data_IF_895095477806
#
_entry.id   IF_895095477806
#
_cell.length_a   1.000
_cell.length_b   1.000
_cell.length_c   1.000
_cell.angle_alpha   90.00
_cell.angle_beta   90.00
_cell.angle_gamma   90.00
#
_symmetry.space_group_name_H-M   'P 1'
#
loop_
_entity.id
_entity.type
_entity.pdbx_description
1 polymer ?
#
# COMPACT_ATOMS: atom_id res chain seq x y z
N UNK A 1 6.19 1.24 26.85
CA UNK A 1 6.66 -0.34 27.73
C UNK A 1 6.46 -1.24 26.88
N UNK A 2 7.15 -2.54 27.11
CA UNK A 2 7.01 -3.91 26.36
C UNK A 2 6.17 -5.06 27.35
N UNK A 3 5.89 -5.94 26.39
CA UNK A 3 5.40 -7.08 26.94
C UNK A 3 5.84 -7.90 25.74
N UNK A 4 6.82 -9.09 27.00
CA UNK A 4 7.59 -9.96 26.06
C UNK A 4 6.54 -11.52 26.41
N UNK A 5 6.71 -12.30 25.44
CA UNK A 5 5.66 -13.61 25.22
C UNK A 5 6.36 -14.68 24.23
N UNK A 6 6.49 -16.12 24.93
CA UNK A 6 6.79 -17.08 24.09
C UNK A 6 8.31 -16.76 23.10
N UNK A 7 9.17 -15.97 24.09
CA UNK A 7 10.42 -15.63 23.43
C UNK A 7 10.57 -13.91 22.55
N UNK A 8 9.33 -13.48 22.39
CA UNK A 8 9.15 -12.13 21.39
C UNK A 8 8.98 -11.09 22.35
N UNK A 9 8.88 -10.21 22.26
CA UNK A 9 8.99 -8.51 22.86
C UNK A 9 7.89 -7.88 21.81
N UNK A 10 6.58 -7.53 22.72
CA UNK A 10 6.21 -6.81 21.95
C UNK A 10 6.25 -5.24 22.57
N UNK A 11 6.04 -4.09 22.16
CA UNK A 11 5.86 -2.99 22.01
C UNK A 11 4.42 -2.12 22.18
N UNK A 12 3.83 -1.50 23.60
CA UNK A 12 2.60 -0.72 23.75
C UNK A 12 2.91 0.41 22.65
N UNK A 13 1.86 0.63 21.84
CA UNK A 13 1.74 1.78 20.78
C UNK A 13 1.63 2.81 21.40
N UNK A 14 2.49 3.80 21.53
CA UNK A 14 1.51 5.25 22.37
C UNK A 14 0.78 6.29 21.46
N UNK A 15 1.65 6.48 19.67
CA UNK A 15 0.78 7.16 18.77
C UNK A 15 0.21 6.61 17.58
N UNK A 16 -0.21 6.55 16.97
CA UNK A 16 -0.02 5.78 15.68
C UNK A 16 -0.76 6.91 14.53
N UNK A 17 0.35 7.00 13.60
CA UNK A 17 0.01 8.18 12.46
C UNK A 17 -0.14 7.53 11.02
N UNK A 18 -1.25 7.75 10.83
CA UNK A 18 -1.48 7.37 9.06
C UNK A 18 -0.72 8.57 8.10
N UNK A 19 0.42 8.46 7.65
CA UNK A 19 0.50 9.56 6.35
C UNK A 19 1.01 10.44 6.94
N UNK A 20 2.20 10.30 7.63
CA UNK A 20 2.40 11.83 8.02
C UNK A 20 3.13 12.95 6.85
N UNK A 21 2.71 14.44 7.49
CA UNK A 21 3.60 14.98 6.55
C UNK A 21 4.82 15.04 6.26
N UNK A 22 5.72 16.02 5.43
CA UNK A 22 6.89 15.86 5.20
C UNK A 22 8.12 16.13 6.02
N UNK A 23 7.65 17.06 7.12
CA UNK A 23 8.50 17.37 8.41
C UNK A 23 8.21 16.84 9.52
N UNK A 24 6.95 16.28 9.70
CA UNK A 24 6.88 15.88 10.89
C UNK A 24 6.83 13.96 10.64
N UNK A 25 7.23 13.43 9.11
CA UNK A 25 8.02 12.10 9.00
C UNK A 25 9.46 12.10 9.19
N UNK A 26 10.19 13.39 8.56
CA UNK A 26 11.42 13.84 9.34
C UNK A 26 11.99 13.63 10.59
N UNK A 27 10.76 14.89 11.56
CA UNK A 27 11.00 14.22 13.07
C UNK A 27 10.35 12.87 13.33
N UNK A 28 9.97 11.74 12.89
CA UNK A 28 10.07 10.60 13.19
C UNK A 28 10.92 10.37 13.25
N UNK A 29 11.46 10.21 11.96
CA UNK A 29 12.96 9.61 11.56
C UNK A 29 13.72 9.91 12.15
N UNK A 30 14.45 10.92 12.83
CA UNK A 30 15.18 11.62 13.52
C UNK A 30 15.06 11.17 15.08
N UNK A 31 13.52 11.02 15.53
CA UNK A 31 13.35 10.42 17.14
C UNK A 31 13.99 8.96 17.22
N UNK A 32 13.82 8.28 16.44
CA UNK A 32 14.32 7.02 16.21
C UNK A 32 13.48 5.63 17.13
N UNK A 33 12.04 6.56 17.31
CA UNK A 33 11.63 5.39 18.14
C UNK A 33 9.98 5.35 17.77
N UNK A 34 10.09 5.55 16.16
CA UNK A 34 8.65 5.48 15.23
C UNK A 34 9.08 4.67 14.39
N UNK A 35 8.17 3.61 14.00
CA UNK A 35 8.39 2.04 13.03
C UNK A 35 7.38 2.40 11.96
N UNK A 36 8.06 1.88 10.94
CA UNK A 36 6.49 1.94 9.80
C UNK A 36 5.74 1.00 10.14
N UNK A 37 4.35 1.51 9.46
CA UNK A 37 3.33 0.21 9.78
C UNK A 37 3.49 -0.82 8.44
N UNK A 38 3.74 -1.88 8.46
CA UNK A 38 3.33 -2.72 7.55
C UNK A 38 2.17 -3.31 6.78
N UNK A 39 1.07 -2.43 6.99
CA UNK A 39 -0.29 -2.83 7.08
C UNK A 39 -0.95 -4.28 7.28
N UNK A 40 -0.25 -5.17 8.32
CA UNK A 40 -0.79 -6.60 8.59
C UNK A 40 -1.31 -6.55 10.08
N UNK A 41 -2.47 -6.78 10.36
CA UNK A 41 -3.20 -6.66 11.91
C UNK A 41 -3.39 -7.74 12.27
N UNK A 42 -2.89 -8.40 13.53
CA UNK A 42 -3.60 -9.40 14.34
C UNK A 42 -4.79 -8.84 15.33
N UNK A 43 -5.83 -9.70 15.49
CA UNK A 43 -6.31 -9.46 16.47
C UNK A 43 -7.70 -10.60 16.35
N UNK A 44 -7.83 -10.98 17.91
CA UNK A 44 -9.34 -11.97 18.17
C UNK A 44 -10.64 -10.67 17.20
N UNK A 45 -11.50 -11.67 16.75
CA UNK A 45 -12.69 -10.94 15.99
C UNK A 45 -13.45 -10.05 17.00
N UNK A 46 -13.31 -10.76 18.60
CA UNK A 46 -14.27 -9.62 19.40
C UNK A 46 -13.70 -8.98 19.92
N UNK A 47 -12.21 -8.86 20.09
CA UNK A 47 -11.30 -7.60 20.49
C UNK A 47 -12.13 -6.82 19.28
N UNK A 48 -11.91 -6.92 17.71
CA UNK A 48 -11.50 -6.17 17.15
C UNK A 48 -13.17 -5.23 16.77
N UNK A 49 -14.05 -6.35 17.04
CA UNK A 49 -15.86 -5.23 17.28
C UNK A 49 -16.11 -4.78 18.23
N UNK A 50 -15.33 -4.71 19.47
CA UNK A 50 -15.15 -4.01 20.28
C UNK A 50 -14.70 -2.62 20.03
N UNK A 51 -13.47 -2.97 19.47
CA UNK A 51 -12.42 -0.91 19.04
C UNK A 51 -13.36 -0.87 18.22
N UNK A 52 -13.97 -1.12 17.14
CA UNK A 52 -14.90 -0.75 16.29
C UNK A 52 -16.12 0.11 16.64
N UNK A 53 -16.39 -0.68 18.11
CA UNK A 53 -17.69 -0.12 19.01
C UNK A 53 -17.30 1.64 19.26
N UNK A 54 -15.94 1.33 19.91
CA UNK A 54 -15.56 2.20 20.59
C UNK A 54 -14.96 3.51 19.93
N UNK A 55 -14.38 2.69 18.86
CA UNK A 55 -13.61 4.13 18.01
C UNK A 55 -14.00 4.39 16.76
N UNK A 56 -14.66 3.28 16.60
CA UNK A 56 -15.50 3.35 14.42
C UNK A 56 -16.96 3.45 14.78
N UNK A 57 -17.55 3.65 15.07
CA UNK A 57 -18.88 3.50 15.11
C UNK A 57 -19.40 3.43 13.75
N UNK A 58 -19.28 4.30 12.83
CA UNK A 58 -19.24 4.13 11.36
C UNK A 58 -19.31 2.76 10.98
N UNK A 59 -18.68 2.12 11.29
CA UNK A 59 -18.06 0.94 11.37
C UNK A 59 -18.85 -0.26 11.82
N UNK A 60 -18.63 0.12 13.14
CA UNK A 60 -19.84 -1.22 14.14
C UNK A 60 -21.06 -1.63 13.66
N UNK A 61 -21.83 -0.58 13.14
CA UNK A 61 -23.58 -0.64 12.99
C UNK A 61 -23.43 -1.72 11.88
N UNK A 62 -23.06 -0.57 10.47
CA UNK A 62 -22.68 -2.14 9.40
C UNK A 62 -21.95 -3.01 10.06
N UNK A 63 -21.19 -3.43 10.41
CA UNK A 63 -20.75 -4.70 11.15
C UNK A 63 -21.73 -5.87 11.43
N UNK A 64 -22.44 -5.21 12.45
CA UNK A 64 -23.52 -5.89 13.00
C UNK A 64 -24.80 -6.32 11.37
N UNK A 65 -24.89 -5.56 11.11
CA UNK A 65 -26.26 -5.82 10.23
C UNK A 65 -25.36 -6.83 8.71
N UNK A 66 -24.19 -6.73 8.58
CA UNK A 66 -23.62 -7.61 7.78
C UNK A 66 -23.41 -9.09 8.30
N UNK A 67 -23.17 -9.01 9.81
CA UNK A 67 -23.24 -10.25 10.39
C UNK A 67 -24.51 -10.91 10.51
N UNK A 68 -25.47 -10.12 10.97
CA UNK A 68 -27.57 -10.13 10.71
C UNK A 68 -27.75 -11.06 9.37
N UNK A 69 -27.37 -9.92 8.78
CA UNK A 69 -27.36 -10.77 6.44
C UNK A 69 -26.75 -11.86 6.71
N UNK A 70 -25.65 -12.07 6.91
CA UNK A 70 -25.05 -13.62 6.81
C UNK A 70 -25.42 -14.42 6.94
N UNK A 71 -25.96 -14.36 8.92
CA UNK A 71 -26.67 -15.54 9.54
C UNK A 71 -28.01 -15.76 9.19
N UNK A 72 -28.50 -15.26 8.18
CA UNK A 72 -29.77 -14.89 7.35
C UNK A 72 -29.33 -15.26 6.18
N UNK A 73 -28.34 -15.59 5.21
CA UNK A 73 -28.05 -15.93 4.21
C UNK A 73 -28.79 -15.12 3.13
N UNK A 74 -28.90 -13.82 3.41
CA UNK A 74 -29.37 -12.85 2.70
C UNK A 74 -28.28 -12.01 2.11
N UNK A 75 -27.76 -12.48 1.09
CA UNK A 75 -27.00 -11.95 0.30
C UNK A 75 -26.76 -10.31 -0.40
N UNK A 76 -27.76 -10.12 -0.71
CA UNK A 76 -28.54 -8.85 -1.27
C UNK A 76 -28.53 -7.66 -0.38
N UNK A 77 -28.22 -7.85 0.50
CA UNK A 77 -28.57 -6.80 2.08
C UNK A 77 -26.78 -5.98 2.26
N UNK A 78 -26.09 -7.12 1.60
CA UNK A 78 -24.56 -7.02 1.78
C UNK A 78 -24.17 -6.02 1.25
N UNK A 79 -24.51 -6.18 -0.23
CA UNK A 79 -24.23 -5.30 -1.43
C UNK A 79 -24.88 -3.51 -0.81
N UNK A 80 -25.37 -4.08 -0.35
CA UNK A 80 -26.42 -2.47 -0.06
C UNK A 80 -25.86 -1.37 0.98
N UNK A 81 -25.75 -2.81 2.30
CA UNK A 81 -24.30 -1.84 3.44
C UNK A 81 -23.40 -1.62 2.85
N UNK A 82 -22.57 -2.35 2.07
CA UNK A 82 -21.52 -2.00 1.68
C UNK A 82 -21.05 -0.61 1.19
N UNK A 83 -22.17 -0.85 -0.08
CA UNK A 83 -22.29 0.48 -0.78
C UNK A 83 -22.63 2.05 0.37
N UNK A 84 -23.02 1.54 1.51
CA UNK A 84 -23.53 2.55 2.07
C UNK A 84 -22.51 3.22 3.44
N UNK A 85 -21.11 2.70 3.33
CA UNK A 85 -20.11 2.53 4.07
C UNK A 85 -18.83 3.68 3.44
N UNK A 86 -18.54 4.37 4.47
CA UNK A 86 -17.59 5.22 4.03
C UNK A 86 -16.12 4.29 3.98
N UNK A 87 -15.40 4.61 2.68
CA UNK A 87 -14.67 4.59 2.15
C UNK A 87 -13.56 5.18 2.67
N UNK A 88 -12.64 4.01 4.13
CA UNK A 88 -11.49 4.86 4.33
C UNK A 88 -10.42 4.03 4.91
N UNK A 89 -9.51 3.81 5.11
CA UNK A 89 -8.66 2.82 5.53
C UNK A 89 -8.50 2.75 6.48
N UNK A 90 -8.65 1.29 7.25
CA UNK A 90 -8.54 0.91 8.86
C UNK A 90 -7.54 1.38 9.66
N UNK A 91 -6.65 2.14 9.58
CA UNK A 91 -5.40 3.07 9.46
C UNK A 91 -5.99 3.84 10.41
N UNK A 92 -6.66 4.83 9.56
CA UNK A 92 -7.56 5.84 9.94
C UNK A 92 -8.97 6.01 10.58
N UNK A 93 -9.63 4.91 10.45
CA UNK A 93 -10.95 4.35 10.72
C UNK A 93 -10.56 4.06 12.10
N UNK A 94 -9.93 3.22 12.34
CA UNK A 94 -9.76 2.46 14.26
C UNK A 94 -8.29 3.35 14.85
N UNK A 95 -7.16 2.53 13.64
CA UNK A 95 -5.65 2.36 14.17
C UNK A 95 -4.88 3.60 14.55
N UNK A 96 -5.77 4.92 14.39
CA UNK A 96 -5.30 6.56 14.71
C UNK A 96 -6.50 6.73 16.38
N UNK A 97 -6.84 5.44 16.26
CA UNK A 97 -7.64 6.00 17.12
C UNK A 97 -7.93 5.18 18.71
N UNK A 98 -7.61 3.96 18.16
CA UNK A 98 -7.59 2.64 19.58
C UNK A 98 -6.41 2.67 20.61
N UNK A 99 -6.92 2.02 21.71
CA UNK A 99 -5.59 2.15 22.22
C UNK A 99 -5.55 1.11 22.77
N UNK A 100 -4.41 0.27 23.80
CA UNK A 100 -4.27 -0.68 23.74
C UNK A 100 -3.27 -1.97 22.11
N UNK A 101 -3.05 -0.80 22.09
CA UNK A 101 -2.65 -1.47 20.37
C UNK A 101 -0.65 -2.21 21.25
N UNK A 102 -0.66 -3.08 20.30
CA UNK A 102 0.63 -3.97 20.74
C UNK A 102 1.34 -3.74 19.05
N UNK A 103 3.12 -3.39 18.69
CA UNK A 103 3.80 -3.81 18.01
C UNK A 103 4.47 -4.95 17.91
N UNK A 104 4.56 -5.53 17.07
CA UNK A 104 6.33 -6.47 17.04
C UNK A 104 6.81 -5.72 15.84
N UNK A 105 8.30 -5.75 16.21
CA UNK A 105 9.41 -5.67 15.48
C UNK A 105 9.63 -6.66 14.12
N UNK A 106 9.66 -6.66 12.83
CA UNK A 106 10.12 -7.85 12.06
C UNK A 106 11.33 -6.74 11.36
N UNK A 107 12.05 -7.89 10.83
CA UNK A 107 12.98 -8.12 9.93
C UNK A 107 12.92 -9.12 9.19
N UNK A 108 11.88 -8.76 7.59
CA UNK A 108 12.14 -10.02 6.85
C UNK A 108 12.34 -9.07 5.06
N UNK A 109 12.90 -8.08 5.23
CA UNK A 109 12.96 -7.36 3.76
C UNK A 109 11.83 -7.27 3.45
N UNK A 110 10.57 -6.59 4.17
CA UNK A 110 9.56 -5.61 3.75
C UNK A 110 9.75 -4.71 3.07
N UNK A 111 8.78 -4.78 1.77
CA UNK A 111 8.33 -3.82 1.19
C UNK A 111 7.35 -3.05 0.88
N UNK A 112 6.39 -2.27 0.98
CA UNK A 112 5.01 -1.94 0.12
C UNK A 112 5.24 -1.86 -1.14
N UNK A 113 5.04 -3.07 -1.94
CA UNK A 113 5.01 -2.78 -3.83
C UNK A 113 4.13 -2.30 -3.99
N UNK A 114 4.08 -1.12 -3.85
CA UNK A 114 2.96 0.13 -4.49
C UNK A 114 3.14 0.71 -5.09
N UNK A 115 4.77 0.56 -5.79
CA UNK A 115 5.19 1.84 -6.72
C UNK A 115 6.05 0.97 -7.79
N UNK A 116 6.11 1.51 -8.55
CA UNK A 116 7.31 1.18 -10.30
C UNK A 116 8.51 1.50 -9.43
N UNK A 117 8.88 2.33 -8.98
CA UNK A 117 10.29 2.23 -7.76
C UNK A 117 10.53 1.42 -7.36
N UNK A 118 9.48 0.91 -6.57
CA UNK A 118 10.17 -0.39 -5.43
C UNK A 118 10.80 -1.46 -6.30
N UNK A 119 10.09 -2.07 -7.12
CA UNK A 119 10.79 -2.99 -8.04
C UNK A 119 11.82 -3.16 -8.84
N UNK A 120 12.51 -1.92 -8.84
CA UNK A 120 13.93 -1.45 -8.90
C UNK A 120 14.51 -2.65 -7.83
N UNK A 121 14.25 -2.17 -6.75
CA UNK A 121 15.00 -3.26 -5.59
C UNK A 121 14.45 -4.69 -5.35
N UNK A 122 13.34 -5.24 -6.03
CA UNK A 122 13.42 -6.47 -5.94
C UNK A 122 14.16 -7.23 -6.89
N UNK A 123 13.85 -6.36 -8.12
CA UNK A 123 14.36 -7.15 -9.68
C UNK A 123 15.61 -6.97 -9.64
N UNK A 124 16.20 -8.16 -10.53
CA UNK A 124 17.91 -7.87 -10.86
C UNK A 124 18.06 -6.64 -11.42
N UNK A 125 19.28 -6.36 -11.16
CA UNK A 125 19.58 -5.15 -11.73
C UNK A 125 21.38 -5.48 -12.35
N UNK A 126 21.20 -4.96 -13.73
CA UNK A 126 22.16 -4.95 -14.01
C UNK A 126 23.56 -3.89 -14.04
N UNK A 127 24.87 -3.75 -14.38
CA UNK A 127 26.07 -2.89 -13.63
C UNK A 127 25.33 -1.31 -14.04
N UNK A 128 24.77 -1.34 -14.92
CA UNK A 128 24.40 0.37 -14.59
C UNK A 128 22.91 0.44 -14.11
N UNK A 129 22.56 -0.72 -12.93
CA UNK A 129 21.55 -0.24 -12.05
C UNK A 129 20.26 -0.34 -13.12
N UNK A 130 19.68 -1.02 -14.38
CA UNK A 130 19.04 -1.17 -15.02
C UNK A 130 18.60 -2.67 -14.21
N UNK A 131 16.88 -2.67 -14.57
CA UNK A 131 16.42 -3.62 -14.44
C UNK A 131 15.32 -3.46 -15.46
N UNK A 132 14.76 -5.11 -15.91
CA UNK A 132 14.53 -5.20 -17.60
C UNK A 132 13.58 -6.74 -17.03
N UNK A 133 12.30 -6.60 -17.40
CA UNK A 133 11.81 -7.81 -17.69
C UNK A 133 10.96 -7.62 -18.75
N UNK A 134 11.16 -8.68 -19.26
CA UNK A 134 10.52 -8.89 -21.21
C UNK A 134 12.03 -8.98 -22.08
N UNK A 135 11.61 -8.66 -23.16
CA UNK A 135 12.68 -8.78 -24.20
C UNK A 135 13.59 -7.02 -24.20
N UNK A 136 14.26 -6.43 -23.95
CA UNK A 136 14.55 -5.01 -23.93
C UNK A 136 16.17 -4.84 -24.29
N UNK A 137 16.95 -3.79 -25.50
CA UNK A 137 17.94 -3.54 -25.20
C UNK A 137 18.16 -2.32 -24.63
N UNK A 138 19.00 -1.77 -23.65
CA UNK A 138 19.32 -0.32 -23.52
C UNK A 138 21.31 0.01 -23.73
N UNK A 139 21.20 0.79 -24.73
CA UNK A 139 22.29 1.41 -24.94
C UNK A 139 22.44 2.79 -23.95
N UNK A 140 23.89 3.42 -23.48
CA UNK A 140 24.10 4.54 -22.95
C UNK A 140 22.84 4.92 -21.93
N UNK A 141 22.33 3.92 -20.74
CA UNK A 141 21.46 4.50 -20.15
C UNK A 141 21.53 3.88 -18.69
N UNK A 142 20.90 4.77 -18.00
CA UNK A 142 21.40 3.97 -16.58
C UNK A 142 20.28 3.86 -15.68
N UNK A 143 19.46 3.23 -14.31
CA UNK A 143 18.94 3.16 -13.35
C UNK A 143 17.18 2.91 -14.27
N UNK A 144 17.46 2.35 -15.49
CA UNK A 144 15.84 2.56 -16.18
C UNK A 144 15.20 0.90 -15.32
N UNK A 145 14.06 1.31 -15.66
CA UNK A 145 13.06 0.05 -15.76
C UNK A 145 12.37 0.09 -16.94
N UNK A 146 12.27 -1.20 -17.40
CA UNK A 146 11.61 -2.00 -18.91
C UNK A 146 10.39 -2.90 -17.63
N UNK A 147 9.38 -2.85 -18.09
CA UNK A 147 8.50 -3.64 -18.05
C UNK A 147 8.04 -4.02 -19.04
N UNK A 148 8.01 -5.33 -20.22
CA UNK A 148 7.16 -5.18 -21.37
C UNK A 148 7.13 -6.90 -21.60
N UNK A 149 6.16 -7.41 -21.32
CA UNK A 149 5.92 -9.02 -21.49
C UNK A 149 5.93 -9.56 -22.96
N UNK A 150 5.40 -8.71 -23.38
CA UNK A 150 4.85 -8.69 -25.33
C UNK A 150 5.49 -7.98 -26.42
N UNK A 151 6.21 -6.83 -25.79
CA UNK A 151 6.55 -6.29 -26.64
C UNK A 151 8.17 -5.85 -26.30
N UNK A 152 9.15 -6.08 -27.32
CA UNK A 152 10.32 -5.43 -27.70
C UNK A 152 10.89 -3.95 -26.91
N UNK A 153 11.76 -3.77 -25.75
CA UNK A 153 11.75 -2.30 -25.87
C UNK A 153 13.64 -1.82 -26.17
N UNK A 154 13.40 -1.12 -26.86
CA UNK A 154 14.75 -0.05 -26.93
C UNK A 154 14.73 1.44 -26.16
N UNK A 155 15.81 1.40 -25.15
CA UNK A 155 16.18 2.61 -24.82
C UNK A 155 17.57 3.31 -24.74
N UNK A 156 17.76 3.93 -25.17
CA UNK A 156 19.32 4.96 -25.47
C UNK A 156 19.27 5.97 -25.42
N UNK A 157 20.48 6.36 -24.24
CA UNK A 157 20.80 7.22 -23.89
C UNK A 157 20.13 8.31 -23.07
N UNK A 158 18.52 7.09 -22.09
CA UNK A 158 17.88 7.64 -21.23
C UNK A 158 18.19 7.17 -19.41
N UNK A 159 17.69 7.88 -19.06
CA UNK A 159 18.68 7.72 -17.37
C UNK A 159 17.65 7.93 -16.16
N UNK A 160 17.34 7.19 -15.30
CA UNK A 160 16.26 7.15 -14.45
C UNK A 160 14.88 7.34 -14.84
N UNK A 161 14.80 6.44 -15.52
CA UNK A 161 12.91 6.50 -16.25
C UNK A 161 12.37 4.85 -15.93
N UNK A 162 11.03 5.05 -15.90
CA UNK A 162 10.32 3.48 -16.04
C UNK A 162 9.57 3.47 -17.12
N UNK A 163 9.86 2.50 -17.90
CA UNK A 163 8.97 2.04 -19.32
C UNK A 163 8.18 0.77 -18.94
N UNK A 164 7.14 1.11 -18.85
CA UNK A 164 5.70 -0.03 -18.70
C UNK A 164 5.10 -0.05 -20.24
N UNK A 165 5.27 -1.42 -20.71
CA UNK A 165 4.56 -1.73 -21.94
C UNK A 165 3.62 -2.77 -21.75
N UNK A 166 2.12 -2.47 -21.85
CA UNK A 166 1.52 -3.69 -21.38
C UNK A 166 0.89 -3.94 -22.78
N UNK A 167 -0.40 -4.94 -22.98
CA UNK A 167 -1.13 -4.84 -24.29
C UNK A 167 -1.47 -3.47 -24.81
N UNK A 168 -2.72 -2.72 -24.19
CA UNK A 168 -2.96 -1.75 -23.62
C UNK A 168 -2.62 -0.25 -23.61
N UNK A 169 -1.34 -0.42 -23.03
CA UNK A 169 -0.96 0.72 -22.43
C UNK A 169 0.47 1.08 -22.62
N UNK A 170 1.05 2.32 -22.68
CA UNK A 170 2.34 2.92 -22.60
C UNK A 170 2.95 3.60 -21.56
N UNK A 171 3.25 3.59 -20.30
CA UNK A 171 3.97 4.64 -19.05
C UNK A 171 4.95 4.97 -19.64
N UNK A 172 5.76 5.94 -19.89
CA UNK A 172 7.46 6.33 -19.21
C UNK A 172 6.66 7.52 -18.60
N UNK A 173 7.47 6.82 -17.53
CA UNK A 173 7.79 8.58 -16.41
C UNK A 173 9.04 8.43 -15.81
N UNK A 174 9.99 9.47 -15.47
CA UNK A 174 10.49 9.53 -14.90
C UNK A 174 10.67 8.59 -13.06
N UNK A 175 11.81 7.67 -12.57
CA UNK A 175 11.53 7.02 -11.21
C UNK A 175 11.22 7.82 -10.17
N UNK A 176 11.81 9.10 -9.70
CA UNK A 176 11.01 9.85 -9.32
C UNK A 176 10.10 10.64 -9.03
N UNK A 177 9.12 10.15 -9.76
CA UNK A 177 7.79 11.20 -10.52
C UNK A 177 6.95 9.88 -9.99
N UNK A 178 7.26 8.59 -9.78
CA UNK A 178 6.39 7.35 -10.04
C UNK A 178 4.79 7.17 -8.99
N UNK A 179 5.02 8.45 -7.86
CA UNK A 179 3.76 8.96 -7.10
C UNK A 179 2.83 8.90 -7.50
N UNK A 180 2.97 10.15 -8.83
CA UNK A 180 2.06 10.87 -9.97
C UNK A 180 0.94 9.79 -10.69
N UNK A 181 1.42 8.24 -10.62
CA UNK A 181 0.51 7.65 -11.68
C UNK A 181 -0.43 7.28 -11.02
N UNK A 182 -0.73 7.73 -9.85
CA UNK A 182 -2.01 7.99 -8.85
C UNK A 182 -2.64 8.64 -9.82
N UNK A 183 -2.39 10.07 -9.80
CA UNK A 183 -2.88 11.19 -10.42
C UNK A 183 -3.24 10.99 -12.05
N UNK A 184 -2.58 10.08 -12.57
CA UNK A 184 -2.51 10.07 -13.96
C UNK A 184 -3.60 9.14 -14.26
N UNK A 185 -3.80 7.82 -13.50
CA UNK A 185 -4.80 6.76 -13.09
C UNK A 185 -6.23 7.70 -12.87
N UNK A 186 -6.25 8.52 -12.32
CA UNK A 186 -7.30 9.60 -11.74
C UNK A 186 -8.00 10.00 -13.25
N UNK A 187 -6.89 10.92 -13.56
CA UNK A 187 -7.04 11.40 -15.01
C UNK A 187 -7.76 10.85 -15.85
N UNK A 188 -7.61 9.73 -16.09
CA UNK A 188 -7.65 8.30 -17.02
C UNK A 188 -9.23 8.05 -16.97
N UNK A 189 -9.34 8.17 -15.42
CA UNK A 189 -10.83 7.57 -15.21
C UNK A 189 -11.65 9.08 -15.50
N UNK A 190 -11.70 9.76 -14.91
CA UNK A 190 -12.30 11.25 -15.87
C UNK A 190 -12.58 11.22 -16.71
N UNK A 191 -11.84 10.64 -17.85
CA UNK A 191 -11.66 10.35 -19.40
C UNK A 191 -12.82 9.52 -19.82
N UNK A 192 -13.02 8.33 -19.22
CA UNK A 192 -13.82 6.99 -19.17
C UNK A 192 -13.04 6.25 -19.96
N UNK A 193 -12.24 6.23 -20.15
CA UNK A 193 -11.46 4.81 -20.33
C UNK A 193 -11.08 4.13 -19.66
N UNK A 194 -12.09 3.25 -19.27
CA UNK A 194 -12.18 2.09 -18.79
C UNK A 194 -11.30 1.06 -19.31
N UNK A 195 -10.79 0.48 -20.44
CA UNK A 195 -10.11 -0.31 -20.50
C UNK A 195 -8.12 0.43 -20.61
N UNK A 196 -8.10 1.42 -20.19
CA UNK A 196 -6.62 1.70 -19.72
C UNK A 196 -6.14 1.37 -17.77
N UNK A 197 -7.02 0.98 -17.35
CA UNK A 197 -7.23 1.12 -16.06
C UNK A 197 -6.95 -0.16 -15.51
#
# INVERSE_FOLDING_TARGET
>A
HTIDYNEKTFYTVLEFKEKPELDQAKSFLKSGNYFWNSGMFLWKAEVFAQKLKKHAHSFYNPWCDILGALKQKRNTDIERIYSEMPAISIDYALMEKASDVLMAVGDFGWSDVGSWSSLLDVWPKDERGNTIKGDAILIDSKNCLSYNPDKFTALVGVNDIIVVNTEDALLICRKDLDQKIKDLVQKIQAMKKEDLL
#
